data_IF_377226873511
#
_entry.id   IF_377226873511
#
_cell.length_a   1.000
_cell.length_b   1.000
_cell.length_c   1.000
_cell.angle_alpha   90.00
_cell.angle_beta   90.00
_cell.angle_gamma   90.00
#
_symmetry.space_group_name_H-M   'P 1'
#
loop_
_entity.id
_entity.type
_entity.pdbx_description
1 polymer ?
#
# COMPACT_ATOMS: atom_id res chain seq x y z
N UNK A 1 -1.96 -28.80 13.89
CA UNK A 1 -1.68 -30.13 15.03
C UNK A 1 -2.91 -28.64 16.39
N UNK A 2 -3.65 -29.26 16.16
CA UNK A 2 -4.89 -28.73 17.18
C UNK A 2 -4.44 -29.05 19.00
N UNK A 3 -4.23 -27.87 19.79
CA UNK A 3 -3.97 -28.08 20.84
C UNK A 3 -4.82 -27.23 21.59
N UNK A 4 -5.94 -27.89 22.05
CA UNK A 4 -6.65 -27.37 23.21
C UNK A 4 -6.01 -26.80 24.53
N UNK A 5 -6.29 -25.77 25.16
CA UNK A 5 -5.89 -25.06 26.26
C UNK A 5 -7.46 -24.30 26.77
N UNK A 6 -7.63 -25.22 27.54
CA UNK A 6 -8.63 -24.60 28.17
C UNK A 6 -8.77 -23.22 29.12
N UNK A 7 -9.16 -21.97 28.52
CA UNK A 7 -9.35 -20.94 29.12
C UNK A 7 -9.40 -19.60 27.86
N UNK A 8 -10.50 -19.81 27.31
CA UNK A 8 -11.10 -18.70 26.75
C UNK A 8 -9.84 -17.92 25.59
N UNK A 9 -8.70 -18.26 24.89
CA UNK A 9 -7.85 -17.88 24.17
C UNK A 9 -8.09 -18.48 23.17
N UNK A 10 -8.43 -18.07 21.66
CA UNK A 10 -8.53 -17.68 20.48
C UNK A 10 -7.10 -17.84 20.28
N UNK A 11 -6.49 -19.35 19.90
CA UNK A 11 -4.89 -19.31 19.07
C UNK A 11 -5.16 -19.58 17.98
N UNK A 12 -5.02 -18.83 17.13
CA UNK A 12 -4.95 -18.71 15.42
C UNK A 12 -3.85 -19.38 15.69
N UNK A 13 -3.94 -20.66 14.56
CA UNK A 13 -2.89 -21.40 14.37
C UNK A 13 -2.25 -20.72 12.79
N UNK A 14 -1.02 -20.17 12.57
CA UNK A 14 -0.39 -20.08 11.27
C UNK A 14 -0.25 -20.71 10.96
N UNK A 15 -0.70 -20.86 9.42
CA UNK A 15 -0.42 -22.25 8.33
C UNK A 15 1.33 -22.20 8.45
N UNK A 16 1.88 -24.02 8.65
CA UNK A 16 3.42 -23.85 8.67
C UNK A 16 3.89 -23.56 7.73
N UNK A 17 4.08 -23.20 6.37
CA UNK A 17 4.29 -22.24 5.79
C UNK A 17 4.18 -21.05 5.53
N UNK A 18 3.76 -20.12 6.20
CA UNK A 18 3.78 -19.07 6.80
C UNK A 18 5.08 -18.49 7.64
N UNK A 19 4.83 -19.55 8.65
CA UNK A 19 5.82 -19.74 9.40
C UNK A 19 7.41 -19.97 8.95
N UNK A 20 7.27 -21.04 8.27
CA UNK A 20 8.37 -21.22 7.22
C UNK A 20 8.96 -19.77 6.42
N UNK A 21 7.61 -19.08 6.22
CA UNK A 21 8.11 -18.04 5.30
C UNK A 21 8.38 -16.89 6.15
N UNK A 22 8.35 -16.54 7.00
CA UNK A 22 8.39 -15.72 8.21
C UNK A 22 10.32 -15.85 8.80
N UNK A 23 10.35 -17.18 9.06
CA UNK A 23 11.56 -17.73 9.50
C UNK A 23 12.72 -17.80 8.73
N UNK A 24 12.27 -18.06 7.59
CA UNK A 24 13.49 -18.75 6.17
C UNK A 24 14.36 -17.66 5.53
N UNK A 25 13.58 -16.07 5.35
CA UNK A 25 14.10 -15.52 4.68
C UNK A 25 13.54 -15.43 3.01
N UNK A 26 12.74 -16.36 2.76
CA UNK A 26 12.22 -16.39 1.48
C UNK A 26 11.73 -15.17 0.68
N UNK A 27 11.84 -15.21 -0.54
CA UNK A 27 12.12 -14.17 -1.70
C UNK A 27 10.48 -14.95 -1.88
N UNK A 28 9.59 -13.35 -2.20
CA UNK A 28 8.53 -13.86 -3.19
C UNK A 28 8.49 -12.56 -4.08
N UNK A 29 7.91 -13.40 -5.15
CA UNK A 29 8.25 -12.81 -6.35
C UNK A 29 6.21 -12.57 -6.75
N UNK A 30 6.00 -11.31 -7.54
CA UNK A 30 4.74 -11.13 -8.30
C UNK A 30 5.12 -10.80 -9.29
N UNK A 31 3.99 -11.28 -10.36
CA UNK A 31 4.12 -10.54 -11.96
C UNK A 31 3.24 -9.96 -12.33
N UNK A 32 3.20 -8.62 -13.19
CA UNK A 32 2.54 -8.25 -14.08
C UNK A 32 2.65 -7.76 -15.29
N UNK A 33 1.90 -7.91 -16.33
CA UNK A 33 2.46 -7.66 -17.62
C UNK A 33 1.69 -6.11 -17.85
N UNK A 34 2.78 -5.47 -19.28
CA UNK A 34 1.74 -4.52 -20.14
C UNK A 34 1.73 -4.53 -21.34
N UNK A 35 0.97 -4.11 -21.92
CA UNK A 35 0.85 -4.27 -23.51
C UNK A 35 0.82 -2.65 -23.91
N UNK A 36 1.39 -2.54 -25.18
CA UNK A 36 1.07 -0.80 -25.82
C UNK A 36 1.02 -1.36 -27.54
N UNK A 37 0.19 -0.51 -28.08
CA UNK A 37 0.04 -0.38 -29.49
C UNK A 37 0.23 1.38 -29.73
N UNK A 38 0.79 1.75 -31.05
CA UNK A 38 1.24 2.69 -31.43
C UNK A 38 1.80 3.43 -30.76
N UNK A 39 1.41 4.84 -31.15
CA UNK A 39 2.23 6.06 -30.39
C UNK A 39 1.90 6.53 -28.96
N UNK A 40 2.43 7.68 -28.90
CA UNK A 40 2.61 8.12 -27.28
C UNK A 40 1.01 8.87 -26.93
N UNK A 41 0.68 9.60 -27.90
CA UNK A 41 -0.77 10.37 -28.27
C UNK A 41 -2.40 9.18 -28.53
N UNK A 42 -2.03 8.87 -29.38
CA UNK A 42 -2.91 7.83 -30.00
C UNK A 42 -2.84 6.28 -29.94
N UNK A 43 -1.95 6.22 -29.00
CA UNK A 43 -2.08 4.52 -28.62
C UNK A 43 -2.68 4.28 -27.71
N UNK A 44 -2.80 2.36 -27.92
CA UNK A 44 -3.49 1.88 -26.24
C UNK A 44 -2.89 0.84 -25.91
N UNK A 45 -2.72 0.97 -24.55
CA UNK A 45 -2.11 -0.29 -23.71
C UNK A 45 -3.50 -0.72 -22.67
N UNK A 46 -2.79 -1.60 -22.26
CA UNK A 46 -3.70 -3.18 -20.99
C UNK A 46 -2.51 -3.17 -20.27
N UNK A 47 -2.98 -3.24 -19.36
CA UNK A 47 -2.09 -3.87 -17.73
C UNK A 47 -2.74 -5.43 -17.23
N UNK A 48 -2.46 -6.08 -16.92
CA UNK A 48 -2.40 -7.59 -16.10
C UNK A 48 -1.72 -7.88 -15.02
N UNK A 49 -2.36 -7.84 -14.21
CA UNK A 49 -2.00 -8.80 -12.45
C UNK A 49 -1.87 -10.15 -12.75
N UNK A 50 -1.03 -10.61 -11.90
CA UNK A 50 -0.54 -12.59 -11.79
C UNK A 50 -2.15 -12.89 -10.84
N UNK A 51 -2.76 -12.19 -9.93
CA UNK A 51 -3.97 -12.26 -9.37
C UNK A 51 -4.72 -12.33 -10.63
N UNK A 52 -4.84 -11.68 -11.63
CA UNK A 52 -6.55 -11.54 -12.00
C UNK A 52 -7.30 -10.06 -11.87
N UNK A 53 -6.85 -9.69 -10.87
CA UNK A 53 -7.44 -8.56 -10.02
C UNK A 53 -7.49 -7.35 -11.58
N UNK A 54 -6.17 -6.60 -12.08
CA UNK A 54 -6.05 -6.24 -13.42
C UNK A 54 -6.60 -7.34 -14.47
N UNK A 55 -7.11 -7.31 -15.38
CA UNK A 55 -7.07 -8.42 -16.64
C UNK A 55 -7.44 -7.66 -17.62
N UNK A 56 -6.30 -7.18 -18.34
CA UNK A 56 -6.46 -5.81 -19.72
C UNK A 56 -6.82 -5.17 -19.11
N UNK A 57 -6.72 -4.55 -18.41
CA UNK A 57 -6.91 -3.21 -18.27
C UNK A 57 -6.69 -2.19 -18.97
N UNK A 58 -7.75 -1.21 -19.12
CA UNK A 58 -6.95 0.00 -20.41
C UNK A 58 -6.15 0.95 -19.50
N UNK A 59 -4.85 1.01 -20.11
CA UNK A 59 -4.42 2.51 -19.82
C UNK A 59 -3.93 3.30 -21.27
N UNK A 60 -3.93 5.03 -21.30
CA UNK A 60 -3.36 5.54 -22.36
C UNK A 60 -2.69 6.91 -21.93
N UNK A 61 -2.60 7.68 -23.28
CA UNK A 61 -2.31 8.95 -22.90
C UNK A 61 -3.15 9.80 -22.09
N UNK A 62 -4.44 9.36 -22.38
CA UNK A 62 -5.69 10.53 -22.13
C UNK A 62 -5.92 9.97 -20.64
N UNK A 63 -5.67 8.79 -20.55
CA UNK A 63 -5.99 8.47 -18.62
C UNK A 63 -5.03 8.71 -17.64
N UNK A 64 -3.85 9.06 -18.24
CA UNK A 64 -2.69 9.88 -17.22
C UNK A 64 -2.29 11.17 -17.47
N UNK A 65 -3.10 11.83 -18.20
CA UNK A 65 -2.98 13.30 -18.77
C UNK A 65 -3.79 14.11 -19.01
N UNK A 66 -4.99 13.63 -18.79
CA UNK A 66 -6.63 14.42 -19.22
C UNK A 66 -7.43 13.24 -18.30
N UNK A 67 -8.81 13.46 -18.77
CA UNK A 67 -10.00 12.37 -18.03
C UNK A 67 -10.37 11.14 -18.61
N UNK A 68 -9.81 10.58 -19.15
CA UNK A 68 -9.52 9.27 -20.32
C UNK A 68 -10.60 8.30 -19.06
N UNK A 69 -10.97 6.74 -19.58
CA UNK A 69 -11.64 6.04 -18.31
C UNK A 69 -10.45 4.86 -18.76
N UNK A 70 -9.83 4.19 -17.57
CA UNK A 70 -8.68 3.79 -17.42
C UNK A 70 -8.12 3.72 -16.00
N UNK A 71 -6.73 2.70 -15.95
CA UNK A 71 -5.93 3.24 -15.21
C UNK A 71 -4.72 4.07 -15.77
N UNK A 72 -4.19 4.56 -14.76
CA UNK A 72 -2.89 4.82 -14.84
C UNK A 72 -1.49 4.36 -13.99
N UNK A 73 -0.69 4.57 -14.35
CA UNK A 73 0.45 4.25 -13.57
C UNK A 73 0.83 4.95 -11.86
N UNK A 74 0.72 6.12 -12.42
CA UNK A 74 0.76 7.02 -10.87
C UNK A 74 -0.42 6.64 -10.19
N UNK A 75 -2.00 5.72 -10.45
CA UNK A 75 -2.32 5.52 -9.41
C UNK A 75 -2.66 4.04 -9.30
N UNK A 76 -1.70 3.72 -9.54
CA UNK A 76 -1.25 1.74 -9.08
C UNK A 76 -0.21 2.01 -8.09
N UNK A 77 0.83 2.90 -8.43
CA UNK A 77 1.76 3.10 -7.55
C UNK A 77 0.77 3.75 -6.29
N UNK A 78 0.32 4.86 -6.30
CA UNK A 78 -0.67 5.32 -4.83
C UNK A 78 -1.53 4.53 -4.32
N UNK A 79 -2.12 3.00 -4.80
CA UNK A 79 -2.66 1.98 -4.47
C UNK A 79 -1.70 1.18 -3.80
N UNK A 80 -0.73 0.48 -4.53
CA UNK A 80 0.34 -0.43 -3.96
C UNK A 80 1.17 0.70 -2.23
N UNK A 81 1.15 1.92 -2.67
CA UNK A 81 1.83 2.99 -1.55
C UNK A 81 1.26 2.75 -0.62
N UNK A 82 -0.62 2.80 -0.61
CA UNK A 82 -1.75 3.09 0.83
C UNK A 82 -1.66 1.34 1.21
N UNK A 83 -1.99 0.50 0.53
CA UNK A 83 -2.05 -0.64 0.82
C UNK A 83 -0.81 -1.56 1.62
N UNK A 84 0.33 -1.08 1.24
CA UNK A 84 1.82 -1.27 1.63
C UNK A 84 1.91 -0.88 3.19
N UNK A 85 1.64 0.46 3.55
CA UNK A 85 1.86 1.53 4.41
C UNK A 85 0.61 1.25 5.36
N UNK A 86 -0.53 0.43 5.42
CA UNK A 86 -1.80 0.82 6.23
C UNK A 86 -1.66 -0.87 6.60
N UNK A 87 -0.55 -1.85 6.35
CA UNK A 87 0.04 -3.21 6.47
C UNK A 87 0.88 -3.16 7.37
N UNK A 88 1.87 -2.23 7.19
CA UNK A 88 2.95 -2.21 8.06
C UNK A 88 2.77 -1.74 9.67
N UNK A 89 1.86 -0.74 9.04
CA UNK A 89 0.90 0.12 10.56
C UNK A 89 0.48 -0.81 11.19
N UNK A 90 -0.30 -1.76 10.70
CA UNK A 90 -1.38 -2.95 11.31
C UNK A 90 -0.17 -3.59 12.15
N UNK A 91 0.66 -3.75 11.47
CA UNK A 91 1.88 -4.52 12.25
C UNK A 91 3.01 -4.19 13.05
N UNK A 92 2.71 -2.82 13.32
CA UNK A 92 3.90 -2.07 14.26
C UNK A 92 3.14 -2.06 15.04
N UNK A 93 1.60 -1.49 15.14
CA UNK A 93 0.45 -1.62 16.40
C UNK A 93 0.19 -2.65 16.88
N UNK A 94 0.14 -4.13 16.23
CA UNK A 94 0.50 -5.49 16.96
C UNK A 94 1.67 -5.48 18.37
N UNK A 95 2.91 -4.86 17.56
CA UNK A 95 4.21 -4.85 18.15
C UNK A 95 3.97 -4.12 19.47
N UNK A 96 3.26 -3.11 19.30
CA UNK A 96 2.86 -2.25 20.23
C UNK A 96 1.42 -2.45 21.33
N UNK A 97 0.87 -3.70 21.01
CA UNK A 97 0.20 -4.54 21.88
C UNK A 97 -1.65 -3.65 21.62
N UNK A 98 -1.57 -3.02 20.23
CA UNK A 98 -2.73 -2.63 19.63
C UNK A 98 -3.56 -3.09 18.90
N UNK A 99 -4.60 -2.82 18.86
CA UNK A 99 -5.30 -3.60 17.45
C UNK A 99 -6.07 -2.44 16.96
N UNK A 100 -5.85 -1.87 16.07
CA UNK A 100 -6.83 -1.09 14.54
C UNK A 100 -8.40 -1.35 14.76
N UNK A 101 -9.41 -0.82 14.73
CA UNK A 101 -10.69 -1.37 14.19
C UNK A 101 -10.52 -1.54 12.50
N UNK A 102 -10.00 -0.03 12.59
CA UNK A 102 -10.18 0.31 10.96
C UNK A 102 -8.66 1.20 10.52
N UNK A 103 -8.03 0.67 9.49
CA UNK A 103 -7.11 1.79 9.03
C UNK A 103 -7.31 1.97 7.92
N UNK A 104 -7.46 3.37 7.68
CA UNK A 104 -8.15 4.06 6.16
C UNK A 104 -6.55 4.79 5.66
N UNK A 105 -6.39 4.52 4.47
CA UNK A 105 -5.27 5.09 3.72
C UNK A 105 -5.62 5.64 2.25
N UNK A 106 -5.35 6.64 2.30
CA UNK A 106 -5.31 7.83 1.14
C UNK A 106 -4.05 8.08 0.43
N UNK A 107 -3.89 7.96 -0.60
CA UNK A 107 -2.13 7.92 -1.28
C UNK A 107 -2.59 9.01 -2.64
N UNK A 108 -1.88 10.51 -2.33
CA UNK A 108 -2.10 11.33 -3.48
C UNK A 108 -0.44 11.50 -3.79
N UNK A 109 -0.42 11.25 -5.47
CA UNK A 109 1.20 10.98 -6.06
C UNK A 109 1.08 12.54 -6.59
N UNK A 110 1.92 13.11 -6.69
CA UNK A 110 1.71 14.29 -7.63
C UNK A 110 3.18 14.11 -8.56
N UNK A 111 2.39 14.00 -9.55
CA UNK A 111 4.07 13.92 -11.04
C UNK A 111 3.77 15.06 -11.79
N UNK A 112 4.80 15.30 -11.72
CA UNK A 112 5.35 17.37 -12.63
C UNK A 112 6.24 17.26 -13.60
N UNK A 113 6.10 18.12 -14.39
CA UNK A 113 7.38 18.61 -15.67
C UNK A 113 8.33 18.94 -15.04
N UNK A 114 9.39 18.90 -14.82
CA UNK A 114 10.65 19.52 -14.37
C UNK A 114 11.88 18.92 -15.47
N UNK A 115 12.76 19.96 -15.26
CA UNK A 115 13.55 20.07 -16.06
C UNK A 115 14.44 18.56 -16.29
N UNK A 116 14.34 17.59 -15.62
CA UNK A 116 14.92 15.89 -15.43
C UNK A 116 13.45 15.40 -16.10
N UNK A 117 12.38 16.09 -16.76
CA UNK A 117 11.22 15.23 -17.51
C UNK A 117 9.95 15.24 -16.24
N UNK A 118 9.05 14.42 -16.72
CA UNK A 118 8.04 13.87 -16.19
C UNK A 118 8.45 13.16 -14.63
N UNK A 119 8.27 13.73 -13.55
CA UNK A 119 8.73 13.16 -12.06
C UNK A 119 7.57 13.23 -11.26
N UNK A 120 7.72 12.13 -10.41
CA UNK A 120 6.88 12.39 -9.04
C UNK A 120 7.84 12.64 -8.00
N UNK A 121 7.20 14.25 -7.71
CA UNK A 121 7.86 14.96 -6.77
C UNK A 121 7.21 14.63 -5.35
N UNK A 122 6.07 14.11 -5.37
CA UNK A 122 5.73 14.30 -3.75
C UNK A 122 5.07 13.23 -3.85
N UNK A 123 4.87 12.38 -2.60
CA UNK A 123 3.23 11.35 -2.14
C UNK A 123 3.13 12.48 -1.24
N UNK A 124 1.44 12.18 -0.74
CA UNK A 124 1.04 12.52 0.15
C UNK A 124 -0.09 11.12 0.65
N UNK A 125 0.19 10.74 2.10
CA UNK A 125 -0.33 10.07 2.79
C UNK A 125 -1.44 10.47 3.92
N UNK A 126 -2.57 9.97 3.58
CA UNK A 126 -3.67 10.55 4.12
C UNK A 126 -4.05 9.57 5.06
N UNK A 127 -3.87 9.51 6.59
CA UNK A 127 -4.48 8.13 7.78
C UNK A 127 -5.19 8.50 8.44
N UNK A 128 -6.34 7.49 8.61
CA UNK A 128 -7.21 7.96 9.33
C UNK A 128 -7.33 5.87 10.30
N UNK A 129 -7.36 6.41 11.27
CA UNK A 129 -7.50 5.20 12.09
C UNK A 129 -8.13 5.02 13.28
N UNK A 130 -8.86 3.91 13.79
CA UNK A 130 -9.43 3.74 14.46
C UNK A 130 -9.06 2.43 15.80
N UNK A 131 -8.47 3.21 16.87
CA UNK A 131 -7.51 2.55 17.27
C UNK A 131 -8.06 2.44 18.92
N UNK A 132 -8.75 1.39 19.36
CA UNK A 132 -9.69 1.44 20.94
C UNK A 132 -8.14 1.38 21.99
N UNK A 133 -8.39 2.75 23.02
CA UNK A 133 -7.91 2.95 23.73
C UNK A 133 -5.82 3.31 23.59
N UNK A 134 -5.59 3.69 22.32
CA UNK A 134 -4.41 4.21 21.92
C UNK A 134 -4.81 5.57 22.57
N UNK A 135 -3.57 6.39 23.21
CA UNK A 135 -3.04 7.54 22.86
C UNK A 135 -2.58 8.33 21.59
N UNK A 136 -2.72 9.55 21.36
CA UNK A 136 -2.32 10.02 19.67
C UNK A 136 -0.77 9.41 19.54
N UNK A 137 -0.20 10.39 21.18
CA UNK A 137 1.27 9.93 20.82
C UNK A 137 1.82 8.88 20.34
N UNK A 138 1.56 7.64 21.25
CA UNK A 138 2.11 6.14 20.36
C UNK A 138 1.43 5.74 19.26
N UNK A 139 0.39 6.56 18.61
CA UNK A 139 -0.17 6.20 17.23
C UNK A 139 0.42 6.70 16.81
N UNK A 140 0.93 8.42 16.67
CA UNK A 140 1.84 8.97 15.64
C UNK A 140 3.57 8.54 15.84
N UNK A 141 3.98 8.08 16.69
CA UNK A 141 5.19 7.17 16.86
C UNK A 141 4.93 5.76 16.13
N UNK A 142 3.79 5.43 15.77
CA UNK A 142 3.75 3.97 15.33
C UNK A 142 3.51 4.05 13.76
N UNK A 143 2.86 5.53 13.35
CA UNK A 143 2.83 5.74 12.35
C UNK A 143 4.08 6.41 11.16
N UNK A 144 4.81 7.01 11.93
CA UNK A 144 6.23 7.66 11.16
C UNK A 144 7.23 6.22 11.55
N UNK A 145 6.76 5.08 12.19
CA UNK A 145 7.79 4.01 11.84
C UNK A 145 7.36 2.94 10.80
N UNK A 146 5.80 3.15 10.45
CA UNK A 146 5.29 2.84 9.56
C UNK A 146 5.69 3.01 7.81
N UNK A 147 5.69 4.47 8.38
CA UNK A 147 5.71 5.49 7.36
C UNK A 147 7.89 5.10 6.49
N UNK A 148 8.34 5.05 7.90
CA UNK A 148 10.11 4.79 7.14
C UNK A 148 10.18 3.35 6.99
N UNK A 149 9.58 2.12 7.78
CA UNK A 149 9.64 1.00 7.54
C UNK A 149 8.92 0.53 6.22
N UNK A 150 7.94 1.02 5.55
CA UNK A 150 6.91 0.42 4.86
C UNK A 150 7.87 -0.29 3.36
N UNK A 151 7.96 -1.08 3.02
CA UNK A 151 8.41 -1.50 1.72
C UNK A 151 8.62 -0.47 0.35
N UNK A 152 7.44 -0.28 0.45
CA UNK A 152 6.98 0.81 -1.04
C UNK A 152 7.44 2.34 -0.97
N UNK A 153 7.14 2.52 0.22
CA UNK A 153 8.07 3.73 0.47
C UNK A 153 9.27 3.50 0.83
N UNK A 154 10.39 2.54 1.11
CA UNK A 154 11.57 2.49 1.02
C UNK A 154 12.04 2.25 -1.13
N UNK A 155 11.37 1.68 -1.25
CA UNK A 155 11.64 2.13 -3.19
C UNK A 155 11.42 2.96 -3.51
N UNK A 156 10.68 4.21 -3.54
CA UNK A 156 10.12 5.36 -3.99
C UNK A 156 11.11 6.37 -3.72
N UNK A 157 11.88 6.84 -4.20
CA UNK A 157 13.34 8.23 -4.38
C UNK A 157 12.05 9.52 -4.15
N UNK A 158 11.39 9.68 -3.41
CA UNK A 158 10.54 11.15 -3.67
C UNK A 158 10.31 11.59 -2.32
N UNK A 159 9.81 12.75 -2.16
CA UNK A 159 9.21 13.44 -0.63
C UNK A 159 7.80 12.51 -0.62
N UNK A 160 8.28 12.06 1.23
CA UNK A 160 6.68 11.19 1.15
C UNK A 160 6.51 12.16 2.60
N UNK A 161 5.17 12.54 2.42
CA UNK A 161 4.55 13.45 3.26
C UNK A 161 3.27 12.07 4.12
N UNK A 162 3.07 12.36 5.33
CA UNK A 162 2.14 11.43 6.24
C UNK A 162 1.32 12.30 7.09
N UNK A 163 0.15 12.71 6.91
CA UNK A 163 -0.88 13.54 7.67
C UNK A 163 -1.89 12.10 8.55
N UNK A 164 -1.40 12.06 10.20
CA UNK A 164 -1.91 10.78 10.78
C UNK A 164 -3.28 11.76 11.70
N UNK A 165 -4.02 10.54 11.47
CA UNK A 165 -5.56 11.27 12.96
C UNK A 165 -6.16 10.13 13.21
N UNK A 166 -5.79 10.06 14.37
CA UNK A 166 -6.56 9.61 15.14
C UNK A 166 -8.13 9.35 15.62
N UNK A 167 -9.13 8.62 15.29
CA UNK A 167 -10.75 8.51 14.73
C UNK A 167 -10.82 7.32 13.97
N UNK A 168 -12.25 7.29 13.82
CA UNK A 168 -12.80 6.29 12.98
C UNK A 168 -12.85 7.22 11.74
N UNK A 169 -12.85 6.79 10.37
CA UNK A 169 -13.32 7.44 9.35
C UNK A 169 -14.73 8.24 9.06
N UNK A 170 -15.38 8.89 8.63
CA UNK A 170 -16.85 9.22 8.86
C UNK A 170 -17.54 8.89 7.36
#
# INVERSE_FOLDING_TARGET
VQIDIDAGVKIYTVPLNLVHYLTSGGSMKRNASAHWEGGLKDGKGTVSTESGVLSKTQYSFSTRFEDGKGTNPEELIAAAHAGCFSMALSMILGEAGMTAKSIDTKAALTLEKTDAGFTVTEIVLDLIADIPGADQAKFNECADKAKAGCPISRLLNTKITLNAKLGAAV
#
